data_IF_416526915653
#
_entry.id   IF_416526915653
#
_cell.length_a   1.000
_cell.length_b   1.000
_cell.length_c   1.000
_cell.angle_alpha   90.00
_cell.angle_beta   90.00
_cell.angle_gamma   90.00
#
_symmetry.space_group_name_H-M   'P 1'
#
loop_
_entity.id
_entity.type
_entity.pdbx_description
1 polymer ?
#
# COMPACT_ATOMS: atom_id res chain seq x y z
N UNK A 1 15.24 12.15 -9.02
CA UNK A 1 13.33 12.45 -9.16
C UNK A 1 13.16 13.49 -10.66
N UNK A 2 12.32 12.64 -11.35
CA UNK A 2 11.61 13.19 -12.39
C UNK A 2 10.56 14.49 -11.89
N UNK A 3 11.09 15.86 -12.06
CA UNK A 3 9.98 16.78 -11.76
C UNK A 3 8.68 16.96 -12.65
N UNK A 4 7.78 16.27 -12.45
CA UNK A 4 6.70 16.21 -12.80
C UNK A 4 5.37 17.09 -12.29
N UNK A 5 4.43 17.91 -13.25
CA UNK A 5 3.64 18.89 -12.69
C UNK A 5 2.78 18.36 -12.13
N UNK A 6 2.39 17.13 -12.21
CA UNK A 6 1.21 16.26 -10.94
C UNK A 6 1.75 14.76 -10.69
N UNK A 7 1.48 14.03 -9.69
CA UNK A 7 1.92 12.87 -9.58
C UNK A 7 1.00 11.53 -10.56
N UNK A 8 1.15 10.58 -11.26
CA UNK A 8 0.55 9.98 -11.66
C UNK A 8 0.80 8.85 -10.36
N UNK A 9 -0.06 8.07 -10.19
CA UNK A 9 -0.10 6.89 -9.49
C UNK A 9 -0.65 5.88 -10.18
N UNK A 10 -0.03 4.09 -9.40
CA UNK A 10 -0.79 3.11 -10.10
C UNK A 10 -0.84 1.84 -8.60
N UNK A 11 -1.28 1.37 -8.95
CA UNK A 11 -1.84 -0.05 -8.06
C UNK A 11 -0.58 -1.11 -8.52
N UNK A 12 0.26 -1.68 -8.10
CA UNK A 12 1.39 -2.36 -8.31
C UNK A 12 1.64 -3.65 -7.04
N UNK A 13 2.29 -4.38 -7.36
CA UNK A 13 2.97 -5.63 -6.78
C UNK A 13 1.61 -6.39 -6.52
N UNK A 14 0.15 -6.57 -7.13
CA UNK A 14 -0.74 -7.66 -7.39
C UNK A 14 -0.80 -8.76 -8.24
N UNK A 15 0.49 -8.77 -9.38
CA UNK A 15 0.40 -9.82 -9.88
C UNK A 15 -0.08 -9.75 -11.10
N UNK A 16 -0.71 -8.32 -11.44
CA UNK A 16 -0.34 -7.83 -13.08
C UNK A 16 0.31 -7.93 -13.50
N UNK A 17 0.75 -8.32 -15.21
CA UNK A 17 1.37 -8.75 -16.36
C UNK A 17 2.24 -7.41 -16.42
N UNK A 18 1.40 -6.20 -16.27
CA UNK A 18 2.37 -5.17 -16.94
C UNK A 18 2.87 -3.96 -16.40
N UNK A 19 3.01 -4.78 -14.88
CA UNK A 19 3.81 -3.42 -13.64
C UNK A 19 4.64 -2.76 -14.03
N UNK A 20 5.76 -3.40 -14.96
CA UNK A 20 7.45 -3.19 -15.32
C UNK A 20 7.34 -2.07 -16.23
N UNK A 21 6.37 -1.98 -17.27
CA UNK A 21 6.02 -1.40 -18.50
C UNK A 21 5.19 0.36 -17.02
N UNK A 22 4.58 -0.14 -16.42
CA UNK A 22 3.40 1.26 -15.62
C UNK A 22 4.63 1.99 -14.85
N UNK A 23 5.78 1.12 -14.38
CA UNK A 23 6.67 1.87 -13.62
C UNK A 23 7.66 3.04 -14.89
N UNK A 24 7.46 2.71 -15.47
CA UNK A 24 8.27 3.75 -16.88
C UNK A 24 7.94 5.12 -16.87
N UNK A 25 6.17 5.00 -16.57
CA UNK A 25 4.93 5.99 -17.01
C UNK A 25 5.36 6.53 -15.49
N UNK A 26 4.58 6.06 -14.64
CA UNK A 26 4.03 6.72 -13.20
C UNK A 26 5.09 7.35 -12.77
N UNK A 27 4.63 8.04 -11.93
CA UNK A 27 5.91 9.14 -10.68
C UNK A 27 5.37 8.09 -9.47
N UNK A 28 4.53 7.04 -8.98
CA UNK A 28 4.26 6.60 -7.63
C UNK A 28 3.61 5.65 -7.66
N UNK A 29 4.43 4.93 -6.90
CA UNK A 29 3.53 3.10 -7.01
C UNK A 29 2.87 2.98 -5.71
N UNK A 30 1.97 2.56 -5.57
CA UNK A 30 1.09 1.62 -4.07
C UNK A 30 1.19 0.41 -4.82
N UNK A 31 2.06 -0.10 -3.48
CA UNK A 31 2.47 -1.61 -3.98
C UNK A 31 1.49 -2.59 -2.45
N UNK A 32 1.16 -3.26 -3.22
CA UNK A 32 0.30 -4.44 -2.13
C UNK A 32 1.07 -4.83 -0.99
N UNK A 33 0.62 -4.82 -0.24
CA UNK A 33 0.57 -5.35 0.70
C UNK A 33 0.47 -6.79 2.01
N UNK A 34 0.35 -7.66 1.28
CA UNK A 34 -0.48 -9.09 1.35
C UNK A 34 -1.45 -8.86 1.92
N UNK A 35 -2.02 -8.38 1.82
CA UNK A 35 -3.94 -8.00 2.51
C UNK A 35 -5.10 -8.89 1.65
N UNK A 36 -5.26 -8.09 0.06
CA UNK A 36 -5.41 -8.60 -0.46
C UNK A 36 -5.09 -9.00 -1.70
N UNK A 37 -3.56 -8.84 -2.40
CA UNK A 37 -2.79 -9.47 -2.82
C UNK A 37 -1.45 -8.62 -2.83
N UNK A 38 -0.25 -9.60 -3.31
CA UNK A 38 1.44 -9.83 -3.17
C UNK A 38 1.32 -10.30 -1.67
N UNK A 39 2.75 -10.66 -1.60
CA UNK A 39 3.50 -11.24 -0.25
C UNK A 39 4.60 -10.95 -0.08
N UNK A 40 5.85 -11.38 0.93
CA UNK A 40 7.01 -10.77 0.60
C UNK A 40 8.27 -10.86 -0.62
N UNK A 41 8.21 -11.63 -1.17
CA UNK A 41 8.13 -11.79 -2.46
C UNK A 41 8.20 -10.76 -3.33
N UNK A 42 6.70 -11.15 -4.05
CA UNK A 42 6.44 -9.94 -4.51
C UNK A 42 6.52 -8.36 -4.45
N UNK A 43 6.08 -8.36 -2.44
CA UNK A 43 6.81 -6.81 -2.19
C UNK A 43 7.93 -6.39 -2.68
N UNK A 44 8.91 -7.40 -2.54
CA UNK A 44 10.38 -7.19 -2.79
C UNK A 44 10.96 -6.59 -3.57
N UNK A 45 10.19 -7.62 -4.47
CA UNK A 45 10.43 -7.44 -6.23
C UNK A 45 9.57 -5.81 -6.37
N UNK A 46 8.77 -5.56 -6.37
CA UNK A 46 7.97 -4.36 -6.92
C UNK A 46 8.76 -3.13 -6.30
N UNK A 47 8.63 -2.86 -4.97
CA UNK A 47 9.90 -2.25 -4.60
C UNK A 47 11.41 -1.87 -5.17
N UNK A 48 11.69 -2.97 -5.41
CA UNK A 48 13.02 -2.93 -6.01
C UNK A 48 12.95 -2.21 -7.58
N UNK A 49 12.06 -2.56 -8.24
CA UNK A 49 11.27 -2.12 -9.53
C UNK A 49 11.27 -0.24 -9.28
N UNK A 50 10.53 -0.37 -7.94
CA UNK A 50 10.01 1.07 -8.11
C UNK A 50 11.07 1.56 -7.80
N UNK A 51 12.01 1.40 -7.04
CA UNK A 51 13.36 2.51 -6.75
C UNK A 51 14.27 2.49 -7.69
N UNK A 52 14.14 1.53 -8.17
CA UNK A 52 15.36 1.36 -9.82
C UNK A 52 14.70 2.24 -11.03
N UNK A 53 13.53 2.73 -11.07
CA UNK A 53 12.66 3.57 -11.77
C UNK A 53 12.68 4.92 -11.14
N UNK A 54 13.38 5.65 -10.17
CA UNK A 54 12.68 6.20 -9.58
C UNK A 54 11.55 6.63 -8.85
N UNK A 55 10.57 5.67 -8.76
CA UNK A 55 9.07 5.91 -8.56
C UNK A 55 9.17 5.83 -7.07
N UNK A 56 8.01 6.82 -6.85
CA UNK A 56 7.93 7.13 -5.24
C UNK A 56 7.12 5.51 -5.25
N UNK A 57 7.62 5.22 -3.93
CA UNK A 57 7.22 4.12 -2.97
C UNK A 57 5.91 4.37 -2.00
N UNK A 58 4.84 3.55 -2.23
CA UNK A 58 3.86 3.45 -1.16
C UNK A 58 3.02 2.36 -0.42
N UNK A 59 2.49 2.28 0.28
CA UNK A 59 2.16 1.08 0.92
C UNK A 59 0.96 0.92 0.48
N UNK A 60 -0.02 0.21 0.04
CA UNK A 60 -1.48 -0.28 -0.53
C UNK A 60 -2.08 -1.27 0.21
N UNK A 61 -2.11 -0.68 1.44
CA UNK A 61 -2.82 -2.18 2.34
C UNK A 61 -4.14 -1.83 2.55
N UNK A 62 -4.75 -3.14 3.30
CA UNK A 62 -5.91 -3.37 2.58
C UNK A 62 -6.54 -3.92 3.31
N UNK A 63 -7.99 -5.02 3.57
CA UNK A 63 -8.81 -5.57 3.96
C UNK A 63 -7.90 -7.18 3.54
N UNK A 64 -8.18 -7.88 4.96
CA UNK A 64 -7.43 -9.34 4.84
C UNK A 64 -8.41 -10.00 4.38
N UNK A 65 -8.67 -9.99 2.74
CA UNK A 65 -9.90 -10.58 1.92
C UNK A 65 -9.18 -10.42 0.53
N UNK A 66 -8.28 -11.55 0.42
CA UNK A 66 -7.54 -12.39 -0.66
C UNK A 66 -8.84 -12.82 -1.83
N UNK A 67 -9.79 -13.79 -0.69
CA UNK A 67 -10.57 -14.47 -1.86
C UNK A 67 -11.46 -12.91 -2.62
N UNK A 68 -11.49 -11.96 -2.35
CA UNK A 68 -12.46 -10.54 -2.91
C UNK A 68 -11.47 -9.77 -3.15
N UNK A 69 -10.26 -10.10 -3.17
CA UNK A 69 -9.18 -8.71 -3.74
C UNK A 69 -9.39 -7.77 -2.64
N UNK A 70 -9.91 -7.77 -1.66
CA UNK A 70 -9.93 -6.46 -0.57
C UNK A 70 -11.24 -5.43 -1.31
N UNK A 71 -12.16 -6.21 -2.09
CA UNK A 71 -12.82 -5.05 -2.50
C UNK A 71 -14.54 -5.26 -1.77
N UNK A 72 -14.56 -6.58 -1.02
CA UNK A 72 -15.67 -6.54 0.10
C UNK A 72 -15.12 -5.77 1.60
N UNK A 73 -16.37 -4.57 1.58
CA UNK A 73 -16.30 -4.78 3.29
C UNK A 73 -16.70 -5.87 4.34
N UNK A 74 -15.24 -5.44 5.24
CA UNK A 74 -15.40 -6.33 6.05
C UNK A 74 -16.43 -6.06 7.48
N UNK A 75 -17.52 -6.44 8.03
CA UNK A 75 -18.37 -5.94 9.33
C UNK A 75 -17.55 -6.38 10.56
N UNK A 76 -16.20 -5.74 10.89
CA UNK A 76 -15.64 -5.88 11.79
C UNK A 76 -15.71 -4.96 13.03
N UNK A 77 -14.57 -4.91 14.02
CA UNK A 77 -14.29 -4.24 15.12
C UNK A 77 -13.45 -3.20 14.63
N UNK A 78 -12.94 -1.92 14.41
CA UNK A 78 -12.27 -0.67 13.65
C UNK A 78 -11.00 -0.99 14.34
N UNK A 79 -10.40 -1.59 15.54
CA UNK A 79 -9.26 -2.24 16.45
C UNK A 79 -9.03 -3.36 15.41
N UNK A 80 -9.89 -4.04 14.90
CA UNK A 80 -9.21 -5.43 14.67
C UNK A 80 -8.66 -4.87 12.89
N UNK A 81 -9.49 -4.03 12.37
CA UNK A 81 -9.20 -3.45 11.08
C UNK A 81 -7.73 -2.95 10.90
N UNK A 82 -7.65 -2.26 12.31
CA UNK A 82 -6.70 -1.11 12.31
C UNK A 82 -5.61 -1.92 12.69
N UNK A 83 -5.66 -2.94 13.42
CA UNK A 83 -4.33 -4.18 13.90
C UNK A 83 -3.99 -4.69 12.18
N UNK A 84 -4.67 -4.80 11.76
CA UNK A 84 -4.58 -5.84 10.19
C UNK A 84 -3.66 -5.10 9.42
N UNK A 85 -3.74 -3.30 9.80
CA UNK A 85 -3.55 -3.02 8.50
C UNK A 85 -1.77 -2.55 9.15
N UNK A 86 -1.80 -2.23 10.70
CA UNK A 86 -0.37 -2.06 11.04
C UNK A 86 1.07 -3.24 10.90
N UNK A 87 -0.16 -4.53 11.15
CA UNK A 87 0.79 -5.86 10.51
C UNK A 87 0.93 -5.55 9.29
N UNK A 88 0.27 -5.20 8.23
CA UNK A 88 0.57 -4.89 6.74
C UNK A 88 1.59 -4.37 6.49
N UNK A 89 1.89 -2.69 7.38
CA UNK A 89 2.92 -2.02 7.09
C UNK A 89 4.18 -1.96 7.72
N UNK A 90 3.74 -3.19 8.96
CA UNK A 90 5.65 -3.67 9.73
C UNK A 90 5.97 -4.57 8.29
N UNK A 91 5.05 -5.57 7.53
CA UNK A 91 5.69 -6.25 7.10
C UNK A 91 6.11 -5.41 5.69
N UNK A 92 5.59 -4.47 5.47
CA UNK A 92 6.11 -3.65 4.49
C UNK A 92 7.27 -2.68 4.65
N UNK A 93 7.65 -2.18 5.70
CA UNK A 93 8.71 -1.53 6.32
C UNK A 93 9.80 -2.42 6.39
N UNK A 94 9.57 -3.47 6.78
CA UNK A 94 11.27 -4.78 7.15
C UNK A 94 11.62 -4.37 5.92
N UNK A 95 10.56 -4.80 4.73
CA UNK A 95 11.05 -5.12 3.08
C UNK A 95 11.73 -3.67 2.66
N UNK A 96 11.32 -3.01 2.67
CA UNK A 96 11.76 -1.54 2.32
C UNK A 96 12.53 -1.20 2.98
N UNK A 97 13.35 -1.65 4.29
CA UNK A 97 14.32 -1.08 4.69
C UNK A 97 15.29 -1.80 4.51
N UNK A 98 15.12 -3.60 4.22
CA UNK A 98 15.87 -4.28 3.80
C UNK A 98 16.49 -4.01 2.13
N UNK A 99 15.72 -3.21 1.40
CA UNK A 99 16.57 -3.45 0.06
C UNK A 99 16.55 -1.48 0.12
N UNK A 100 16.67 -0.43 1.13
CA UNK A 100 17.00 0.63 1.43
C UNK A 100 16.08 1.62 0.42
N UNK A 101 15.46 1.17 0.86
CA UNK A 101 13.96 2.35 0.24
C UNK A 101 13.10 2.79 1.06
N UNK A 102 12.74 4.60 0.92
CA UNK A 102 12.07 5.34 1.45
C UNK A 102 10.47 5.27 1.24
N UNK A 103 9.66 4.12 2.05
CA UNK A 103 8.19 4.67 2.13
C UNK A 103 7.74 6.36 2.15
N UNK A 104 7.21 6.30 1.12
CA UNK A 104 6.99 7.72 0.56
C UNK A 104 5.28 8.60 1.06
N UNK A 105 4.42 7.53 1.02
CA UNK A 105 3.05 7.85 1.59
C UNK A 105 2.21 6.09 1.72
N UNK A 106 0.99 6.21 2.18
CA UNK A 106 0.04 4.92 2.23
C UNK A 106 -1.34 5.79 1.73
N UNK A 107 -2.07 4.42 0.68
CA UNK A 107 -3.12 4.74 0.03
C UNK A 107 -3.89 3.62 0.49
N UNK A 108 -4.72 3.18 1.29
CA UNK A 108 -5.71 2.00 1.00
C UNK A 108 -6.62 1.54 0.16
N UNK A 109 -6.41 0.21 0.06
CA UNK A 109 -6.95 -0.78 -1.36
C UNK A 109 -8.23 -0.66 -1.02
N UNK A 110 -9.22 -0.77 -1.97
CA UNK A 110 -10.58 -1.32 -2.42
C UNK A 110 -11.65 -0.70 -1.41
N UNK A 111 -11.94 -1.48 -0.95
CA UNK A 111 -13.48 -1.38 0.36
C UNK A 111 -12.54 -0.58 1.70
N UNK A 112 -11.52 -0.88 1.66
CA UNK A 112 -11.05 -0.43 3.06
C UNK A 112 -10.88 1.19 2.49
N UNK A 113 -10.31 1.93 1.50
CA UNK A 113 -10.76 3.32 0.46
C UNK A 113 -11.78 3.73 1.02
N UNK A 114 -12.80 2.78 0.55
CA UNK A 114 -14.20 3.43 0.01
C UNK A 114 -14.81 3.83 1.86
N UNK A 115 -14.47 3.01 2.46
CA UNK A 115 -15.16 3.08 3.81
C UNK A 115 -14.30 4.03 4.86
N UNK A 116 -12.96 4.31 4.91
CA UNK A 116 -12.42 5.38 5.10
C UNK A 116 -12.36 6.65 4.45
N UNK A 117 -13.15 6.71 3.44
CA UNK A 117 -13.63 8.39 3.04
C UNK A 117 -14.93 8.63 3.09
N UNK A 118 -15.79 7.37 3.36
CA UNK A 118 -16.93 7.15 4.16
C UNK A 118 -17.34 7.84 5.25
N UNK A 119 -16.42 7.36 6.86
CA UNK A 119 -16.65 6.96 8.31
C UNK A 119 -15.25 8.19 8.57
N UNK A 120 -15.48 9.58 9.10
CA UNK A 120 -14.33 10.19 9.58
C UNK A 120 -13.90 9.39 11.01
N UNK A 121 -14.93 8.29 11.71
CA UNK A 121 -14.16 7.63 12.40
C UNK A 121 -13.24 6.68 12.15
N UNK A 122 -13.51 6.17 11.32
CA UNK A 122 -12.38 4.79 11.05
C UNK A 122 -11.13 5.47 10.29
N UNK A 123 -11.40 6.44 9.52
CA UNK A 123 -10.69 7.50 8.68
C UNK A 123 -9.48 8.05 9.81
N UNK A 124 -9.89 8.77 11.55
CA UNK A 124 -9.56 9.14 12.01
C UNK A 124 -8.66 8.49 13.01
N UNK A 125 -9.14 6.94 13.13
CA UNK A 125 -8.47 6.01 13.97
C UNK A 125 -6.96 5.78 13.41
N UNK A 126 -7.32 4.73 11.65
CA UNK A 126 -6.22 4.63 11.08
C UNK A 126 -5.23 5.50 10.73
N UNK A 127 -5.19 6.73 10.48
CA UNK A 127 -4.59 8.27 10.64
C UNK A 127 -3.65 8.11 11.87
N UNK A 128 -4.26 8.54 13.19
CA UNK A 128 -3.55 8.49 14.15
C UNK A 128 -3.04 6.74 14.58
N UNK A 129 -2.78 5.84 14.18
CA UNK A 129 -2.25 4.62 14.14
C UNK A 129 -1.24 4.70 13.54
N UNK A 130 -1.30 4.74 11.84
CA UNK A 130 -0.26 4.83 11.16
C UNK A 130 0.78 5.96 11.49
N UNK A 131 0.54 7.32 11.69
CA UNK A 131 1.12 8.69 12.46
C UNK A 131 2.03 8.15 13.89
N UNK A 132 1.54 7.21 14.78
CA UNK A 132 1.76 6.79 15.70
C UNK A 132 3.35 5.72 16.19
N UNK A 133 3.53 4.61 14.39
CA UNK A 133 3.82 3.77 14.62
C UNK A 133 4.75 3.95 13.08
N UNK A 134 4.57 5.58 12.70
CA UNK A 134 5.84 5.83 11.65
C UNK A 134 7.52 6.19 12.58
N UNK A 135 8.04 4.96 12.34
CA UNK A 135 9.50 4.86 13.00
C UNK A 135 10.61 5.92 11.70
#
# INVERSE_FOLDING_TARGET
MRKALMDLNADLGEGAPFDSELLKIVTSASIACGGHAGDAGSMREAILAARDNDVRIGAHPSYLDRANFGRVPIVEPYGKTISDVLEQMQDFAEIAQDVGADIAYVKPHGALYNETARSRDLCRALYAALKSDAH
#
